data_IF_044533449050
#
_entry.id   IF_044533449050
#
_cell.length_a   1.000
_cell.length_b   1.000
_cell.length_c   1.000
_cell.angle_alpha   90.00
_cell.angle_beta   90.00
_cell.angle_gamma   90.00
#
_symmetry.space_group_name_H-M   'P 1'
#
loop_
_entity.id
_entity.type
_entity.pdbx_description
1 polymer ?
#
# COMPACT_ATOMS: atom_id res chain seq x y z
N UNK A 1 14.47 5.71 -8.81
CA UNK A 1 14.01 6.64 -9.28
C UNK A 1 12.93 7.12 -8.33
N UNK A 2 13.81 9.01 -8.16
CA UNK A 2 12.32 9.65 -7.23
C UNK A 2 11.47 9.27 -6.84
N UNK A 3 10.63 9.63 -8.22
CA UNK A 3 9.11 9.29 -8.84
C UNK A 3 8.66 8.13 -8.08
N UNK A 4 9.17 7.19 -8.27
CA UNK A 4 8.68 5.23 -7.96
C UNK A 4 8.57 5.70 -6.43
N UNK A 5 9.16 6.42 -5.30
CA UNK A 5 8.78 7.14 -4.46
C UNK A 5 7.97 7.49 -4.09
N UNK A 6 7.73 9.16 -4.47
CA UNK A 6 7.18 10.03 -3.76
C UNK A 6 5.59 9.96 -4.64
N UNK A 7 5.77 9.71 -6.31
CA UNK A 7 3.82 9.26 -6.21
C UNK A 7 3.40 8.56 -5.62
N UNK A 8 3.70 7.19 -5.58
CA UNK A 8 2.90 6.83 -4.10
C UNK A 8 2.64 7.21 -2.83
N UNK A 9 3.36 7.96 -2.33
CA UNK A 9 3.39 8.65 -1.17
C UNK A 9 2.22 10.06 -1.42
N UNK A 10 2.17 10.51 -2.57
CA UNK A 10 1.46 11.48 -3.11
C UNK A 10 -0.48 10.58 -2.93
N UNK A 11 -0.19 9.75 -3.66
CA UNK A 11 -1.66 8.74 -3.82
C UNK A 11 -1.98 8.70 -2.48
N UNK A 12 -0.94 8.15 -1.32
CA UNK A 12 -1.52 7.96 -0.10
C UNK A 12 -2.04 8.79 0.63
N UNK A 13 -0.99 10.12 0.61
CA UNK A 13 -2.20 11.30 1.49
C UNK A 13 -3.60 11.69 0.98
N UNK A 14 -4.03 11.36 -0.42
CA UNK A 14 -5.08 11.22 -0.74
C UNK A 14 -6.27 10.01 -0.40
N UNK A 15 -5.56 9.04 -0.36
CA UNK A 15 -6.57 7.71 0.02
C UNK A 15 -6.22 6.97 1.52
N UNK A 16 -5.32 7.58 2.04
CA UNK A 16 -4.82 6.67 3.23
C UNK A 16 -4.10 8.03 4.23
N UNK A 17 -4.64 9.12 4.70
CA UNK A 17 -4.57 9.95 5.48
C UNK A 17 -3.71 9.76 6.55
N UNK A 18 -2.75 10.63 7.21
CA UNK A 18 -1.84 9.94 8.01
C UNK A 18 -0.77 8.73 7.68
N UNK A 19 -1.16 8.20 6.83
CA UNK A 19 -0.02 7.28 5.96
C UNK A 19 1.38 7.98 5.80
N UNK A 20 1.30 8.86 4.81
CA UNK A 20 2.37 9.21 4.74
C UNK A 20 3.03 9.91 5.61
N UNK A 21 2.29 10.75 6.47
CA UNK A 21 3.09 11.25 7.82
C UNK A 21 3.68 9.89 8.74
N UNK A 22 3.34 8.77 8.55
CA UNK A 22 3.80 7.99 9.41
C UNK A 22 4.94 6.88 8.91
N UNK A 23 4.84 7.50 7.39
CA UNK A 23 6.21 6.94 6.67
C UNK A 23 7.38 8.00 6.78
N UNK A 24 7.11 9.11 6.75
CA UNK A 24 7.83 10.09 7.00
C UNK A 24 8.92 9.83 8.69
N UNK A 25 7.44 9.96 9.19
CA UNK A 25 8.43 10.11 10.81
C UNK A 25 9.29 8.79 10.83
N UNK A 26 8.53 7.57 10.23
CA UNK A 26 10.01 5.96 10.56
C UNK A 26 11.52 6.12 9.35
N UNK A 27 11.16 7.68 8.70
CA UNK A 27 12.27 7.74 7.69
C UNK A 27 13.28 8.53 8.86
N UNK A 28 12.35 9.69 9.03
CA UNK A 28 13.14 10.89 9.55
C UNK A 28 13.87 10.69 10.79
N UNK A 29 12.49 10.08 11.53
CA UNK A 29 12.85 10.05 13.19
C UNK A 29 13.04 11.54 13.74
N UNK A 30 12.03 12.09 13.38
CA UNK A 30 11.97 13.74 14.14
C UNK A 30 11.32 13.70 15.21
N UNK A 31 10.17 13.18 15.69
CA UNK A 31 9.71 13.09 16.76
C UNK A 31 10.42 11.77 18.11
N UNK A 32 11.68 10.91 17.28
CA UNK A 32 11.96 9.91 17.91
C UNK A 32 11.84 8.47 17.57
N UNK A 33 11.45 8.01 16.87
CA UNK A 33 10.90 6.71 16.47
C UNK A 33 12.17 6.27 14.79
N UNK A 34 12.08 5.17 15.57
CA UNK A 34 13.42 5.01 14.13
C UNK A 34 13.05 3.40 14.37
N UNK A 35 13.43 2.82 12.49
CA UNK A 35 13.38 1.64 12.51
C UNK A 35 14.57 1.31 12.99
N UNK A 36 14.68 0.06 13.18
CA UNK A 36 15.62 -0.81 13.50
C UNK A 36 16.27 -2.47 13.56
N UNK A 37 17.21 -2.97 12.49
CA UNK A 37 16.89 -4.11 12.52
C UNK A 37 18.01 -4.66 13.74
N UNK A 38 18.04 -5.97 14.28
CA UNK A 38 17.92 -6.28 15.48
C UNK A 38 18.13 -7.95 15.77
N UNK A 39 19.08 -8.75 16.08
CA UNK A 39 19.22 -9.68 16.27
C UNK A 39 18.20 -10.27 17.31
N UNK A 40 17.35 -11.43 17.19
CA UNK A 40 16.22 -12.15 18.11
C UNK A 40 16.92 -12.26 19.49
N UNK A 41 16.63 -11.63 20.57
CA UNK A 41 16.79 -12.09 21.58
C UNK A 41 16.71 -13.89 21.74
N UNK A 42 17.52 -14.78 22.31
CA UNK A 42 17.78 -15.99 22.77
C UNK A 42 16.82 -16.63 22.89
N UNK A 43 16.26 -15.62 24.19
CA UNK A 43 14.99 -16.29 24.52
C UNK A 43 13.49 -16.44 23.91
N UNK A 44 13.70 -15.49 22.65
CA UNK A 44 12.51 -15.47 21.40
C UNK A 44 12.22 -16.12 20.24
N UNK A 45 13.56 -16.91 20.14
CA UNK A 45 13.72 -17.84 18.97
C UNK A 45 12.67 -18.99 19.49
N UNK A 46 12.30 -19.44 18.18
CA UNK A 46 11.33 -21.09 18.50
C UNK A 46 10.53 -20.34 19.15
N UNK A 47 9.79 -19.06 19.56
CA UNK A 47 8.73 -18.11 20.02
C UNK A 47 8.06 -17.74 18.54
N UNK A 48 6.33 -17.42 18.75
CA UNK A 48 5.81 -17.38 17.86
C UNK A 48 5.81 -15.79 17.83
N UNK A 49 5.60 -15.14 16.74
CA UNK A 49 5.04 -13.99 16.48
C UNK A 49 4.50 -13.25 17.32
N UNK A 50 3.55 -13.42 17.12
CA UNK A 50 2.59 -12.54 18.02
C UNK A 50 2.93 -12.51 19.68
N UNK A 51 3.76 -14.09 20.31
CA UNK A 51 4.30 -13.81 21.12
C UNK A 51 5.44 -13.02 21.42
N UNK A 52 6.13 -12.44 20.76
CA UNK A 52 7.06 -11.78 19.98
C UNK A 52 6.16 -10.00 20.41
N UNK A 53 5.54 -9.82 19.74
CA UNK A 53 4.75 -8.92 19.80
C UNK A 53 4.55 -8.30 21.16
N UNK A 54 3.45 -9.41 21.90
CA UNK A 54 3.18 -9.17 22.85
C UNK A 54 4.32 -8.76 24.09
N UNK A 55 5.39 -9.42 24.05
CA UNK A 55 6.42 -9.42 24.78
C UNK A 55 7.20 -8.04 24.68
N UNK A 56 7.66 -7.84 23.57
CA UNK A 56 8.35 -6.43 22.97
C UNK A 56 7.68 -5.30 23.41
N UNK A 57 6.08 -4.86 23.00
CA UNK A 57 5.34 -3.95 23.07
C UNK A 57 5.13 -4.10 24.93
N UNK A 58 4.86 -5.15 25.52
CA UNK A 58 4.31 -4.63 26.92
C UNK A 58 5.84 -4.52 27.32
N UNK A 59 6.95 -4.98 27.50
CA UNK A 59 8.09 -4.65 28.66
C UNK A 59 8.93 -4.10 28.18
N UNK A 60 9.44 -3.37 26.60
CA UNK A 60 10.00 -2.36 25.64
C UNK A 60 9.73 -1.38 25.25
N UNK A 61 7.93 -1.30 25.04
CA UNK A 61 7.46 -0.51 24.22
C UNK A 61 7.91 -0.37 22.60
N UNK A 62 8.49 -1.44 22.30
CA UNK A 62 9.05 -1.46 20.69
C UNK A 62 7.94 -2.12 20.34
N UNK A 63 8.17 -2.04 18.66
CA UNK A 63 6.60 -2.80 17.77
C UNK A 63 7.45 -3.40 16.78
N UNK A 64 7.60 -4.78 16.84
CA UNK A 64 8.02 -5.39 15.40
C UNK A 64 7.50 -5.47 14.28
N UNK A 65 7.88 -5.29 13.53
CA UNK A 65 7.11 -5.24 11.76
C UNK A 65 7.48 -6.05 10.61
N UNK A 66 8.61 -6.22 10.71
CA UNK A 66 9.03 -7.60 9.82
C UNK A 66 9.71 -8.70 10.03
N UNK A 67 10.46 -9.36 9.31
CA UNK A 67 11.83 -10.36 9.66
C UNK A 67 12.53 -10.14 8.48
N UNK A 68 13.97 -10.19 8.43
CA UNK A 68 14.53 -10.63 7.42
C UNK A 68 15.42 -11.60 7.50
N UNK A 69 15.50 -12.47 6.51
CA UNK A 69 15.82 -13.78 6.30
C UNK A 69 16.36 -14.22 5.21
N UNK A 70 17.97 -14.24 4.87
CA UNK A 70 18.73 -14.54 3.54
C UNK A 70 18.14 -13.57 2.66
N UNK A 71 18.56 -12.35 2.97
CA UNK A 71 18.00 -11.20 2.31
C UNK A 71 16.51 -10.60 2.13
N UNK A 72 15.61 -11.47 2.47
CA UNK A 72 14.15 -11.53 1.88
C UNK A 72 13.56 -10.82 2.96
N UNK A 73 12.59 -9.60 3.14
CA UNK A 73 12.23 -9.22 3.75
C UNK A 73 10.37 -10.02 4.13
N UNK A 74 10.34 -10.27 5.38
CA UNK A 74 8.99 -10.78 5.32
C UNK A 74 8.14 -9.46 6.34
N UNK A 75 7.51 -8.49 5.47
CA UNK A 75 6.62 -8.20 6.53
C UNK A 75 5.26 -8.78 6.83
N UNK A 76 5.00 -8.33 8.30
CA UNK A 76 4.03 -8.40 9.12
C UNK A 76 3.35 -10.10 8.74
N UNK A 77 4.85 -10.84 9.64
CA UNK A 77 4.62 -12.32 9.59
C UNK A 77 3.15 -13.10 9.77
N UNK A 78 2.72 -14.17 9.73
CA UNK A 78 1.61 -14.55 10.61
C UNK A 78 1.80 -14.56 11.84
N UNK A 79 0.66 -14.85 12.67
CA UNK A 79 0.80 -14.63 14.08
C UNK A 79 1.74 -15.98 14.93
N UNK A 80 1.23 -17.11 14.03
CA UNK A 80 1.57 -18.43 14.79
C UNK A 80 3.23 -18.26 13.88
N UNK A 81 3.97 -17.81 13.24
CA UNK A 81 5.25 -17.68 12.44
C UNK A 81 5.95 -17.69 13.40
N UNK A 82 6.93 -19.00 13.51
CA UNK A 82 8.34 -19.28 14.45
C UNK A 82 9.43 -18.41 14.09
N UNK A 83 10.07 -17.58 15.20
CA UNK A 83 11.12 -16.96 14.99
C UNK A 83 12.62 -17.55 14.91
N UNK A 84 13.23 -17.33 13.69
CA UNK A 84 14.16 -18.55 13.41
C UNK A 84 15.55 -17.87 14.26
N UNK A 85 16.66 -18.61 14.49
CA UNK A 85 17.60 -18.55 14.66
C UNK A 85 18.63 -17.37 14.11
N UNK A 86 18.30 -17.07 12.82
CA UNK A 86 19.22 -16.76 11.95
C UNK A 86 18.42 -16.21 11.29
N UNK A 87 18.31 -14.65 11.73
CA UNK A 87 17.47 -13.97 11.30
C UNK A 87 17.45 -12.15 11.90
N UNK A 88 17.03 -11.37 11.31
CA UNK A 88 17.22 -9.97 12.08
C UNK A 88 15.52 -9.50 12.38
N UNK A 89 15.40 -9.18 13.22
CA UNK A 89 13.80 -8.38 13.54
C UNK A 89 13.95 -6.87 13.24
N UNK A 90 13.16 -6.36 12.42
CA UNK A 90 12.83 -4.71 11.77
C UNK A 90 11.65 -4.26 12.77
N UNK A 91 12.02 -3.27 13.56
CA UNK A 91 11.18 -2.76 14.77
C UNK A 91 11.16 -1.04 14.92
N UNK A 92 10.05 -1.23 14.98
CA UNK A 92 10.15 0.57 15.64
C UNK A 92 10.40 0.77 17.02
N UNK A 93 11.73 1.34 17.36
CA UNK A 93 11.91 1.59 18.59
C UNK A 93 12.00 2.92 18.71
N UNK A 94 11.76 3.14 20.01
CA UNK A 94 10.97 4.44 20.51
C UNK A 94 11.92 5.31 21.28
N UNK A 95 12.93 6.22 21.80
CA UNK A 95 13.61 7.12 22.56
C UNK A 95 13.54 6.31 24.42
N UNK A 96 14.23 6.04 25.10
CA UNK A 96 14.61 5.23 26.10
C UNK A 96 13.47 6.50 27.13
N UNK A 97 13.86 7.68 27.14
CA UNK A 97 13.72 8.80 27.61
C UNK A 97 12.29 9.51 27.73
N UNK A 98 11.34 8.51 27.30
CA UNK A 98 9.76 9.05 27.10
C UNK A 98 9.50 9.51 28.21
N UNK A 99 9.22 10.90 28.49
CA UNK A 99 8.15 10.52 30.23
C UNK A 99 6.71 9.94 30.46
N UNK A 100 6.98 9.05 31.56
CA UNK A 100 5.85 8.40 31.89
C UNK A 100 4.57 9.39 31.84
N UNK A 101 4.42 10.46 31.64
CA UNK A 101 2.87 11.45 32.13
C UNK A 101 2.30 11.97 30.98
N UNK A 102 3.22 11.39 29.80
CA UNK A 102 1.75 12.42 28.70
C UNK A 102 2.27 11.20 27.26
N UNK A 103 1.60 10.67 27.25
CA UNK A 103 1.05 9.19 26.42
C UNK A 103 1.25 9.96 25.01
N UNK A 104 0.94 10.87 24.60
CA UNK A 104 0.35 12.03 23.19
C UNK A 104 1.91 13.27 22.97
N UNK A 105 2.74 13.09 23.98
CA UNK A 105 3.98 14.01 23.57
C UNK A 105 4.44 14.62 23.03
N UNK A 106 4.60 13.67 21.67
CA UNK A 106 5.19 13.35 19.94
C UNK A 106 4.20 13.00 18.94
N UNK A 107 2.88 13.60 19.26
CA UNK A 107 2.35 12.99 18.02
C UNK A 107 2.40 14.12 17.34
N UNK A 108 2.20 13.93 15.97
CA UNK A 108 2.45 14.58 14.70
C UNK A 108 0.69 15.16 14.25
N UNK A 109 0.87 16.41 13.92
CA UNK A 109 0.19 16.95 13.01
C UNK A 109 0.01 16.38 12.03
N UNK A 110 -1.62 15.66 11.57
CA UNK A 110 -1.84 15.43 10.42
C UNK A 110 -2.85 15.94 9.49
N UNK A 111 -2.15 16.04 8.64
CA UNK A 111 -2.86 17.52 7.44
C UNK A 111 -4.52 16.81 7.21
N UNK A 112 -5.17 16.90 7.27
CA UNK A 112 -6.16 15.98 7.40
C UNK A 112 -7.52 16.75 6.74
N UNK A 113 -8.14 16.30 5.80
CA UNK A 113 -9.54 16.66 5.20
C UNK A 113 -10.67 15.93 6.42
N UNK A 114 -11.44 16.93 6.29
CA UNK A 114 -12.83 16.29 6.74
C UNK A 114 -13.47 15.97 5.42
N UNK A 115 -13.66 14.89 5.62
CA UNK A 115 -14.83 14.08 4.16
C UNK A 115 -14.51 14.54 2.92
N UNK A 116 -13.28 14.15 2.34
CA UNK A 116 -13.14 14.39 0.89
C UNK A 116 -14.49 13.85 0.01
N UNK A 117 -15.03 14.78 -0.67
CA UNK A 117 -16.52 14.57 -1.15
C UNK A 117 -15.91 13.05 -2.18
N UNK A 118 -16.49 11.94 -2.04
CA UNK A 118 -16.06 10.87 -2.52
C UNK A 118 -16.12 11.32 -4.26
N UNK A 119 -17.38 11.55 -4.79
CA UNK A 119 -17.40 11.92 -6.15
C UNK A 119 -16.56 12.91 -6.93
N UNK A 120 -15.96 12.47 -7.86
CA UNK A 120 -15.28 13.78 -9.03
C UNK A 120 -13.90 12.89 -9.54
N UNK A 121 -13.33 13.83 -10.71
CA UNK A 121 -12.41 13.12 -11.40
C UNK A 121 -11.02 13.56 -10.40
N UNK A 122 -9.75 12.75 -11.12
CA UNK A 122 -8.51 12.90 -10.47
C UNK A 122 -7.65 14.11 -11.77
N UNK A 123 -7.18 15.35 -11.09
CA UNK A 123 -6.17 16.14 -11.64
C UNK A 123 -5.09 16.14 -11.72
N UNK A 124 -4.45 16.41 -12.50
CA UNK A 124 -2.83 16.11 -12.49
C UNK A 124 -2.41 17.62 -13.32
N UNK A 125 -1.74 18.37 -13.20
CA UNK A 125 -1.29 19.19 -13.43
C UNK A 125 0.38 19.51 -13.28
N UNK A 126 0.73 19.44 -14.65
CA UNK A 126 2.35 19.13 -14.56
C UNK A 126 2.85 18.88 -15.84
N UNK A 127 4.26 19.67 -16.20
CA UNK A 127 4.75 19.40 -17.33
C UNK A 127 5.99 18.53 -17.24
N UNK A 128 5.89 17.56 -16.37
CA UNK A 128 6.82 16.13 -16.24
C UNK A 128 6.32 15.44 -16.13
N UNK A 129 6.57 14.90 -17.96
CA UNK A 129 6.19 13.66 -18.00
C UNK A 129 6.71 12.10 -17.52
N UNK A 130 7.66 11.97 -16.67
CA UNK A 130 8.54 11.02 -15.61
C UNK A 130 7.16 11.22 -14.53
N UNK A 131 6.71 12.25 -14.06
CA UNK A 131 5.88 12.21 -13.00
C UNK A 131 4.56 11.82 -13.53
N UNK A 132 4.02 12.28 -14.63
CA UNK A 132 2.68 12.13 -15.36
C UNK A 132 2.42 10.29 -15.30
N UNK A 133 3.90 9.88 -15.98
CA UNK A 133 3.62 8.31 -16.78
C UNK A 133 3.58 7.91 -15.11
N UNK A 134 4.16 8.32 -14.43
CA UNK A 134 4.47 7.30 -12.56
C UNK A 134 2.95 7.65 -12.28
N UNK A 135 2.34 8.50 -12.15
CA UNK A 135 0.70 8.60 -11.57
C UNK A 135 -0.32 7.70 -12.36
N UNK A 136 0.05 7.74 -13.71
CA UNK A 136 -0.79 6.85 -14.20
C UNK A 136 -0.62 5.21 -14.37
N UNK A 137 0.45 5.18 -14.35
CA UNK A 137 0.81 3.78 -13.75
C UNK A 137 0.34 2.57 -12.66
N UNK A 138 0.95 3.87 -11.42
CA UNK A 138 0.12 3.61 -10.06
C UNK A 138 -1.75 3.43 -9.84
N UNK A 139 -1.96 4.06 -10.90
CA UNK A 139 -3.50 4.36 -10.73
C UNK A 139 -4.08 3.38 -11.60
N UNK A 140 -3.27 2.55 -12.64
CA UNK A 140 -3.31 1.63 -13.26
C UNK A 140 -3.72 0.32 -12.25
N UNK A 141 -2.42 0.33 -12.23
CA UNK A 141 -2.06 -0.91 -11.00
C UNK A 141 -3.37 -0.81 -9.50
N UNK A 142 -3.49 0.13 -9.49
CA UNK A 142 -4.37 0.54 -8.07
C UNK A 142 -5.92 -0.07 -8.88
N UNK A 143 -6.20 -0.10 -10.30
CA UNK A 143 -7.07 -0.33 -10.48
C UNK A 143 -8.37 0.92 -10.73
N UNK A 144 -7.96 2.01 -10.30
CA UNK A 144 -8.85 3.38 -10.37
C UNK A 144 -9.67 3.64 -11.80
N UNK A 145 -10.67 3.69 -11.30
CA UNK A 145 -11.82 3.76 -12.09
C UNK A 145 -12.51 5.17 -12.15
N UNK A 146 -11.88 6.09 -11.71
CA UNK A 146 -12.47 7.54 -11.85
C UNK A 146 -11.71 8.02 -13.10
N UNK A 147 -12.70 9.08 -13.54
CA UNK A 147 -11.74 9.41 -14.29
C UNK A 147 -10.42 10.93 -14.63
N UNK A 148 -9.63 10.51 -14.88
CA UNK A 148 -8.34 11.17 -14.79
C UNK A 148 -8.26 12.03 -16.21
N UNK A 149 -8.15 13.81 -15.62
CA UNK A 149 -7.99 14.84 -16.19
C UNK A 149 -6.29 15.01 -16.17
N UNK A 150 -5.49 15.25 -17.15
CA UNK A 150 -3.99 15.66 -17.51
C UNK A 150 -3.98 17.06 -17.84
N UNK A 151 -3.32 17.88 -17.41
CA UNK A 151 -3.20 18.95 -17.83
C UNK A 151 -1.75 19.44 -18.13
N UNK A 152 -1.20 19.21 -19.08
CA UNK A 152 0.19 19.53 -19.44
C UNK A 152 0.52 20.68 -20.78
N UNK A 153 1.82 21.70 -20.78
CA UNK A 153 2.02 21.71 -22.17
C UNK A 153 2.76 21.01 -23.01
N UNK A 154 3.24 19.53 -22.39
CA UNK A 154 3.81 18.33 -23.07
C UNK A 154 2.07 17.85 -24.23
N UNK A 155 2.53 17.20 -25.58
CA UNK A 155 1.89 16.35 -26.04
C UNK A 155 1.01 15.34 -25.74
N UNK A 156 0.45 14.93 -25.78
CA UNK A 156 -0.16 13.58 -25.40
C UNK A 156 0.60 12.53 -25.62
N UNK A 157 1.02 11.93 -24.53
CA UNK A 157 1.72 10.02 -24.90
C UNK A 157 0.90 9.21 -25.94
N UNK A 158 1.89 8.87 -26.59
CA UNK A 158 0.96 7.76 -27.51
C UNK A 158 0.74 6.34 -27.20
N UNK A 159 0.64 6.26 -26.15
CA UNK A 159 0.54 4.52 -24.78
C UNK A 159 -0.25 5.50 -23.77
N UNK A 160 -0.93 5.35 -23.54
CA UNK A 160 -1.76 5.24 -22.52
C UNK A 160 -2.23 4.05 -21.55
N UNK A 161 -2.18 3.81 -20.34
CA UNK A 161 -2.77 2.72 -19.76
C UNK A 161 -4.75 2.22 -20.61
N UNK A 162 -4.46 1.56 -21.40
CA UNK A 162 -6.29 0.76 -21.50
C UNK A 162 -7.40 0.95 -20.73
N UNK A 163 -6.69 0.59 -19.34
CA UNK A 163 -7.56 0.69 -18.13
C UNK A 163 -7.87 1.68 -17.67
N UNK A 164 -7.72 2.88 -18.21
CA UNK A 164 -8.13 4.15 -17.28
C UNK A 164 -8.79 4.91 -18.45
N UNK A 165 -9.48 5.96 -18.18
CA UNK A 165 -10.24 6.96 -18.62
C UNK A 165 -9.53 8.28 -18.23
N UNK A 166 -8.83 8.30 -19.36
CA UNK A 166 -7.11 9.81 -19.38
C UNK A 166 -7.75 10.52 -20.66
N UNK A 167 -8.52 11.93 -19.54
CA UNK A 167 -8.48 12.81 -20.60
C UNK A 167 -7.55 13.85 -20.67
N UNK A 168 -6.66 13.98 -21.58
CA UNK A 168 -5.44 14.56 -22.24
C UNK A 168 -5.89 15.99 -22.13
N UNK A 169 -5.52 17.13 -22.00
CA UNK A 169 -5.63 18.96 -22.29
C UNK A 169 -4.00 19.43 -22.55
N UNK A 170 -3.94 19.97 -23.40
CA UNK A 170 -2.78 20.65 -24.20
C UNK A 170 -2.86 21.94 -23.80
N UNK A 171 -2.14 22.23 -22.93
CA UNK A 171 -1.59 23.98 -22.66
C UNK A 171 -0.83 24.33 -21.56
N UNK A 172 -1.12 25.79 -21.31
CA UNK A 172 -0.12 26.21 -19.93
C UNK A 172 -0.89 25.99 -18.83
N UNK A 173 -0.45 25.22 -18.10
CA UNK A 173 -0.68 24.20 -16.59
C UNK A 173 -1.07 25.33 -15.97
N UNK A 174 -0.70 26.38 -15.68
CA UNK A 174 -1.05 27.66 -14.85
C UNK A 174 -2.01 28.46 -15.47
N UNK A 175 -3.12 27.89 -16.28
CA UNK A 175 -3.96 28.96 -16.78
C UNK A 175 -4.86 28.55 -15.98
N UNK A 176 -6.02 29.35 -15.66
CA UNK A 176 -7.41 29.26 -15.45
C UNK A 176 -8.38 28.89 -16.48
N UNK A 177 -7.86 29.51 -17.60
CA UNK A 177 -8.85 28.80 -18.90
C UNK A 177 -8.45 27.39 -19.14
N UNK A 178 -7.44 27.08 -18.59
CA UNK A 178 -7.52 24.89 -18.39
C UNK A 178 -8.00 24.52 -17.50
N UNK A 179 -8.07 25.26 -16.29
CA UNK A 179 -8.56 24.60 -15.04
C UNK A 179 -10.28 24.90 -15.06
N UNK A 180 -10.61 25.73 -15.93
CA UNK A 180 -12.32 25.81 -16.61
C UNK A 180 -12.22 24.28 -17.65
N UNK A 181 -11.67 24.67 -18.56
CA UNK A 181 -11.62 23.44 -19.27
C UNK A 181 -11.61 22.34 -19.01
N UNK A 182 -10.94 21.67 -17.78
CA UNK A 182 -10.52 20.43 -16.95
C UNK A 182 -12.01 20.09 -16.06
N UNK A 183 -13.00 21.28 -15.95
CA UNK A 183 -13.68 21.04 -15.13
C UNK A 183 -13.49 21.12 -13.97
N UNK A 184 -12.09 21.69 -13.53
CA UNK A 184 -11.22 21.34 -11.90
C UNK A 184 -12.59 21.69 -10.34
N UNK A 185 -13.29 21.93 -11.15
CA UNK A 185 -14.68 22.33 -9.62
C UNK A 185 -15.36 21.35 -9.53
N UNK A 186 -15.07 19.91 -10.74
CA UNK A 186 -15.36 18.95 -10.20
C UNK A 186 -14.53 17.91 -9.65
N UNK A 187 -13.71 18.54 -9.92
CA UNK A 187 -11.93 17.17 -9.42
C UNK A 187 -12.14 17.05 -7.77
N UNK A 188 -11.85 15.90 -7.22
CA UNK A 188 -12.05 15.54 -6.04
C UNK A 188 -10.76 15.81 -5.35
N UNK A 189 -9.61 15.60 -6.45
CA UNK A 189 -7.87 15.66 -6.23
C UNK A 189 -7.22 16.74 -7.38
N UNK A 190 -6.25 16.93 -6.51
CA UNK A 190 -5.19 17.78 -7.68
C UNK A 190 -3.50 17.29 -6.90
N UNK A 191 -3.41 16.67 -8.53
CA UNK A 191 -1.57 16.59 -8.03
C UNK A 191 -1.32 17.51 -9.17
N UNK A 192 -0.15 18.31 -8.28
CA UNK A 192 0.53 19.33 -8.87
C UNK A 192 2.48 18.94 -9.33
N UNK A 193 2.94 19.27 -10.18
CA UNK A 193 4.41 18.83 -9.68
C UNK A 193 4.86 19.33 -11.07
N UNK A 194 5.52 20.50 -10.87
CA UNK A 194 6.34 21.40 -12.01
C UNK A 194 8.26 21.16 -11.36
N UNK A 195 8.76 21.55 -12.28
CA UNK A 195 10.22 21.62 -11.86
C UNK A 195 10.51 23.07 -11.35
N UNK A 196 9.72 23.84 -11.57
CA UNK A 196 9.85 24.85 -10.52
C UNK A 196 8.66 25.74 -9.89
N UNK A 197 9.08 25.40 -8.31
CA UNK A 197 8.32 25.54 -7.40
C UNK A 197 7.63 26.80 -7.33
N UNK A 198 7.85 27.72 -7.87
CA UNK A 198 7.28 29.19 -8.49
C UNK A 198 5.79 28.88 -9.67
N UNK A 199 6.77 27.64 -10.43
CA UNK A 199 4.97 26.99 -10.83
C UNK A 199 4.14 26.08 -10.18
N UNK A 200 4.26 25.71 -9.61
CA UNK A 200 3.42 24.87 -8.35
C UNK A 200 2.81 26.00 -7.40
N UNK A 201 3.78 27.11 -6.93
CA UNK A 201 2.70 28.01 -6.16
C UNK A 201 1.78 28.45 -7.23
N UNK A 202 2.18 28.88 -8.25
CA UNK A 202 0.76 29.61 -9.06
C UNK A 202 -0.13 28.43 -9.57
N UNK A 203 0.13 27.23 -10.16
CA UNK A 203 -1.02 26.32 -10.13
C UNK A 203 -1.70 25.99 -9.18
N UNK A 204 -1.50 26.09 -7.79
CA UNK A 204 -1.87 25.89 -6.64
C UNK A 204 -3.02 26.95 -6.47
N UNK A 205 -1.99 28.60 -6.41
CA UNK A 205 -2.93 29.77 -6.40
C UNK A 205 -4.32 29.42 -7.77
N UNK A 206 -4.19 29.13 -8.86
CA UNK A 206 -5.16 28.88 -9.46
C UNK A 206 -6.14 28.35 -9.35
N UNK A 207 -5.83 27.22 -8.82
CA UNK A 207 -6.72 25.86 -8.56
C UNK A 207 -7.56 26.49 -7.77
N UNK A 208 -7.32 26.83 -6.64
CA UNK A 208 -8.47 27.28 -5.39
C UNK A 208 -8.92 28.55 -5.89
N UNK A 209 -8.08 29.40 -6.34
CA UNK A 209 -9.14 30.52 -7.23
C UNK A 209 -10.31 30.30 -8.40
N UNK A 210 -10.27 29.16 -8.95
CA UNK A 210 -10.90 28.49 -9.51
C UNK A 210 -12.14 27.67 -9.17
N UNK A 211 -11.68 26.95 -7.58
CA UNK A 211 -12.40 25.69 -7.26
C UNK A 211 -13.03 26.16 -5.77
N UNK A 212 -12.85 27.63 -5.44
CA UNK A 212 -12.80 28.13 -4.28
C UNK A 212 -12.77 27.09 -2.49
N UNK A 213 -11.10 26.56 -3.63
CA UNK A 213 -11.37 25.78 -2.06
C UNK A 213 -11.56 24.46 -1.98
N UNK A 214 -12.48 23.88 -2.67
CA UNK A 214 -13.45 22.93 -2.33
C UNK A 214 -12.21 21.15 -2.82
N UNK A 215 -11.59 21.45 -3.72
CA UNK A 215 -10.76 20.41 -4.44
C UNK A 215 -9.08 20.04 -3.45
N UNK A 216 -9.52 18.66 -3.12
CA UNK A 216 -7.67 18.63 -2.25
C UNK A 216 -7.03 18.65 -3.01
N UNK A 217 -5.71 19.19 -2.93
CA UNK A 217 -4.57 19.65 -3.63
C UNK A 217 -3.26 19.22 -3.06
N UNK A 218 -2.67 18.21 -3.57
CA UNK A 218 -1.13 18.26 -3.44
C UNK A 218 0.05 18.53 -4.21
N UNK A 219 1.10 18.90 -4.14
CA UNK A 219 1.79 19.36 -4.77
C UNK A 219 3.48 18.79 -3.91
N UNK A 220 4.08 18.68 -5.01
CA UNK A 220 5.71 19.13 -4.24
C UNK A 220 6.49 20.52 -4.65
N UNK A 221 7.45 20.32 -4.16
CA UNK A 221 8.42 21.23 -3.80
C UNK A 221 9.88 21.10 -3.81
N UNK A 222 11.17 21.66 -3.50
CA UNK A 222 11.88 21.71 -3.79
C UNK A 222 13.21 22.67 -3.28
N UNK A 223 12.67 23.85 -2.64
CA UNK A 223 13.49 24.42 -2.25
C UNK A 223 12.78 24.33 -0.23
N UNK A 224 13.75 24.22 0.21
CA UNK A 224 13.86 24.59 2.09
C UNK A 224 12.55 25.60 2.17
N UNK A 225 11.50 25.57 3.41
CA UNK A 225 10.88 26.14 3.23
C UNK A 225 9.66 26.72 2.46
N UNK A 226 9.69 26.29 1.12
CA UNK A 226 8.41 26.40 0.49
C UNK A 226 7.17 25.96 0.73
N UNK A 227 7.27 24.56 1.28
CA UNK A 227 5.61 24.10 1.72
C UNK A 227 4.97 25.26 2.47
N UNK A 228 5.66 26.15 3.21
CA UNK A 228 4.68 27.21 4.37
C UNK A 228 4.52 28.24 3.20
N UNK A 229 5.14 28.57 1.75
CA UNK A 229 4.02 29.45 0.70
C UNK A 229 3.21 28.69 0.10
N UNK A 230 3.10 27.44 -0.39
CA UNK A 230 2.04 26.39 -0.52
C UNK A 230 0.94 26.34 -0.19
N UNK A 231 0.83 26.28 1.45
CA UNK A 231 0.24 26.11 2.29
C UNK A 231 -0.62 27.52 2.60
N UNK A 232 0.07 28.68 2.43
CA UNK A 232 -0.70 29.79 2.44
C UNK A 232 -1.42 29.66 1.27
N UNK A 233 -1.44 29.46 0.13
CA UNK A 233 -2.28 29.55 -1.20
C UNK A 233 -3.14 28.10 -0.98
N UNK A 234 -3.17 27.68 -0.07
CA UNK A 234 -4.21 26.76 -0.02
C UNK A 234 -3.91 25.81 -0.38
N UNK A 235 -2.84 24.83 -0.47
CA UNK A 235 -2.20 23.74 -0.86
C UNK A 235 -2.55 22.68 0.50
N UNK A 236 -3.26 21.49 0.30
CA UNK A 236 -3.88 20.57 1.44
C UNK A 236 -2.31 19.30 1.88
N UNK A 237 -1.57 19.08 1.04
CA UNK A 237 -0.47 18.53 1.06
C UNK A 237 0.78 19.04 0.02
N UNK A 238 1.61 19.09 0.84
CA UNK A 238 3.32 19.29 0.40
C UNK A 238 4.07 18.35 0.53
N UNK A 239 5.32 18.07 -0.70
CA UNK A 239 6.07 16.87 -0.24
C UNK A 239 7.45 17.17 -0.82
N UNK A 240 8.27 17.04 -0.25
CA UNK A 240 9.71 17.32 -1.07
C UNK A 240 10.49 16.10 -1.08
N UNK A 241 10.72 15.63 -2.46
CA UNK A 241 10.71 14.29 -3.07
C UNK A 241 12.20 14.43 -2.43
N UNK A 242 13.20 14.86 -2.04
CA UNK A 242 14.62 14.85 -1.63
C UNK A 242 14.28 15.01 0.02
N UNK A 243 13.48 15.33 0.76
CA UNK A 243 13.38 15.12 1.93
C UNK A 243 13.68 13.55 2.77
N UNK A 244 12.90 12.70 1.64
CA UNK A 244 12.64 11.52 1.87
C UNK A 244 13.65 10.92 1.45
N UNK A 245 14.22 10.98 0.37
CA UNK A 245 15.52 10.10 -0.61
C UNK A 245 16.63 9.99 0.71
N UNK A 246 17.04 10.89 0.95
CA UNK A 246 18.28 11.33 1.84
C UNK A 246 18.48 10.61 2.92
N UNK A 247 17.26 10.48 3.82
CA UNK A 247 16.83 9.70 5.69
C UNK A 247 16.97 8.21 4.82
N UNK A 248 16.24 7.63 3.62
CA UNK A 248 16.11 6.50 3.73
C UNK A 248 17.92 5.80 3.16
N UNK A 249 18.34 6.24 1.99
CA UNK A 249 19.61 5.69 1.58
C UNK A 249 20.98 6.11 3.26
N UNK A 250 20.99 6.29 4.00
CA UNK A 250 21.42 6.95 5.30
C UNK A 250 20.99 5.96 6.08
N UNK A 251 19.80 5.59 6.41
CA UNK A 251 19.61 4.65 7.10
C UNK A 251 19.16 3.54 6.84
N UNK A 252 19.16 2.80 5.65
CA UNK A 252 19.14 1.89 4.59
C UNK A 252 20.58 1.24 5.37
N UNK A 253 21.88 2.51 4.72
CA UNK A 253 23.15 1.90 5.27
C UNK A 253 23.28 1.23 6.70
N UNK A 254 22.49 1.55 7.44
CA UNK A 254 22.98 1.40 9.47
C UNK A 254 21.99 0.39 9.19
N UNK A 255 20.68 0.02 8.80
CA UNK A 255 19.61 -1.21 9.01
C UNK A 255 19.65 -2.44 7.74
N UNK A 256 19.97 -2.93 6.92
CA UNK A 256 19.48 -3.99 6.17
C UNK A 256 17.96 -4.30 6.43
N UNK A 257 17.26 -3.98 4.98
CA UNK A 257 16.32 -4.26 4.47
C UNK A 257 15.47 -3.78 4.64
N UNK A 258 16.19 -1.85 5.33
CA UNK A 258 14.91 -1.05 5.42
C UNK A 258 14.52 -0.24 4.00
N UNK A 259 15.73 -0.42 3.10
CA UNK A 259 15.06 0.14 1.45
C UNK A 259 13.87 -0.50 1.21
N UNK A 260 14.06 -1.67 1.54
CA UNK A 260 12.93 -3.01 0.81
C UNK A 260 11.63 -2.95 1.86
N UNK A 261 11.84 -2.57 2.91
CA UNK A 261 10.46 -2.47 4.01
C UNK A 261 9.74 -1.63 3.41
N UNK A 262 10.60 -0.26 3.23
CA UNK A 262 9.38 1.53 2.45
C UNK A 262 9.30 0.91 1.46
N UNK A 263 10.01 0.58 0.38
CA UNK A 263 9.54 0.32 -0.58
C UNK A 263 8.58 -0.38 -0.89
N UNK A 264 8.64 -1.85 0.03
CA UNK A 264 7.55 -2.61 0.02
C UNK A 264 6.03 -2.43 0.57
N UNK A 265 6.36 -0.85 1.76
CA UNK A 265 5.25 -0.56 2.61
C UNK A 265 4.59 0.61 1.61
N UNK A 266 5.33 1.22 0.79
CA UNK A 266 4.81 2.07 -0.21
C UNK A 266 3.98 1.75 -1.59
N UNK A 267 4.94 0.71 -2.35
CA UNK A 267 4.44 0.43 -3.37
C UNK A 267 3.72 -0.84 -3.54
N UNK A 268 2.20 -0.76 -4.08
CA UNK A 268 1.38 -1.44 -3.52
C UNK A 268 1.62 -2.92 -4.85
N UNK A 269 2.55 -2.98 -5.94
CA UNK A 269 2.46 -3.56 -7.37
C UNK A 269 3.19 -4.46 -6.70
N UNK A 270 4.08 -4.64 -5.68
CA UNK A 270 4.72 -6.14 -5.67
C UNK A 270 5.06 -6.83 -4.45
N UNK A 271 3.81 -6.46 -3.47
CA UNK A 271 3.74 -6.65 -2.18
C UNK A 271 2.46 -7.57 -1.64
N UNK A 272 2.67 -8.32 -0.20
CA UNK A 272 1.64 -9.06 -0.21
C UNK A 272 0.82 -7.91 1.31
N UNK A 273 1.50 -6.94 1.55
CA UNK A 273 1.09 -6.24 2.51
C UNK A 273 1.06 -4.53 2.40
N UNK A 274 -0.06 -3.82 2.81
CA UNK A 274 0.26 -2.53 2.60
C UNK A 274 -0.20 -1.58 3.47
N UNK A 275 -0.03 -0.37 4.24
CA UNK A 275 -0.29 0.68 4.91
C UNK A 275 -1.97 1.27 4.58
N UNK A 276 -2.88 0.51 5.62
CA UNK A 276 -3.89 1.27 5.72
C UNK A 276 -4.19 1.87 6.72
N UNK A 277 -5.42 3.11 6.60
CA UNK A 277 -5.87 3.74 7.50
C UNK A 277 -7.50 3.70 7.59
N UNK A 278 -7.99 3.19 8.80
CA UNK A 278 -9.19 2.80 8.70
C UNK A 278 -10.12 3.65 10.38
N UNK A 279 -11.37 4.40 9.98
CA UNK A 279 -11.98 4.56 11.50
C UNK A 279 -12.43 3.36 12.10
N UNK A 280 -12.33 4.14 13.23
CA UNK A 280 -13.12 2.71 14.41
C UNK A 280 -14.72 3.60 13.88
N UNK A 281 -15.64 2.31 14.49
CA UNK A 281 -16.73 2.84 14.68
C UNK A 281 -17.73 3.68 16.10
N UNK A 282 -18.16 4.57 15.92
CA UNK A 282 -18.83 4.91 16.94
C UNK A 282 -19.33 4.12 18.12
N UNK A 283 -19.59 3.16 18.08
CA UNK A 283 -20.62 1.86 18.63
C UNK A 283 -19.70 1.21 19.99
N UNK A 284 -18.12 1.10 18.92
CA UNK A 284 -17.08 0.34 19.53
C UNK A 284 -16.81 0.72 20.70
N UNK A 285 -15.94 -0.19 22.07
CA UNK A 285 -15.93 -0.20 23.31
C UNK A 285 -14.10 0.42 22.94
N UNK A 286 -13.72 1.12 23.86
CA UNK A 286 -12.57 1.12 24.28
C UNK A 286 -11.97 0.47 24.45
N UNK A 287 -10.55 0.28 24.26
CA UNK A 287 -9.68 -1.12 24.34
C UNK A 287 -8.11 -0.19 24.65
N UNK A 288 -7.24 -1.44 25.28
CA UNK A 288 -5.74 -0.37 25.14
C UNK A 288 -5.57 -1.29 23.90
N UNK A 289 -4.10 0.22 23.75
CA UNK A 289 -3.91 0.11 22.64
C UNK A 289 -3.27 -2.01 22.55
N UNK A 290 -2.46 -2.29 22.89
CA UNK A 290 -2.03 -3.26 23.43
C UNK A 290 -3.12 -4.45 22.97
N UNK A 291 -4.30 -4.23 23.76
CA UNK A 291 -5.41 -5.17 23.35
C UNK A 291 -5.78 -5.34 22.19
N UNK A 292 -6.01 -4.00 21.42
CA UNK A 292 -6.65 -3.81 19.78
C UNK A 292 -5.20 -4.39 18.97
N UNK A 293 -4.06 -4.15 19.31
CA UNK A 293 -2.92 -4.87 18.30
C UNK A 293 -3.26 -6.48 18.64
N UNK A 294 -3.59 -7.13 20.08
CA UNK A 294 -3.27 -8.47 19.70
C UNK A 294 -4.71 -9.28 19.02
N UNK A 295 -5.71 -8.10 19.18
CA UNK A 295 -7.31 -8.40 18.53
C UNK A 295 -7.01 -9.37 17.11
N UNK A 296 -6.36 -7.49 16.42
CA UNK A 296 -6.83 -7.61 15.05
C UNK A 296 -5.55 -8.62 14.32
N UNK A 297 -4.36 -8.33 14.88
CA UNK A 297 -3.48 -9.57 14.77
C UNK A 297 -3.71 -11.08 14.71
N UNK A 298 -4.52 -11.61 15.59
CA UNK A 298 -5.20 -13.14 15.58
C UNK A 298 -6.07 -13.26 14.70
N UNK A 299 -7.06 -12.54 14.71
CA UNK A 299 -8.31 -12.11 13.57
C UNK A 299 -8.11 -12.05 12.24
N UNK A 300 -7.73 -11.37 11.69
CA UNK A 300 -7.58 -10.09 11.05
C UNK A 300 -6.17 -10.44 10.26
N UNK A 301 -4.88 -10.84 10.94
CA UNK A 301 -3.89 -10.80 10.68
C UNK A 301 -3.37 -9.72 10.06
N UNK A 302 -4.15 -8.35 10.92
CA UNK A 302 -3.89 -6.75 10.66
C UNK A 302 -2.55 -5.99 11.82
N UNK A 303 -1.50 -5.49 11.71
CA UNK A 303 -0.45 -5.23 12.35
C UNK A 303 -0.30 -3.80 12.56
N UNK A 304 -1.17 -3.46 13.60
CA UNK A 304 -1.62 -2.38 14.08
C UNK A 304 -0.48 -1.10 14.38
N UNK A 305 0.21 0.22 13.42
CA UNK A 305 1.31 0.51 13.54
C UNK A 305 1.21 2.06 14.22
N UNK A 306 0.10 2.73 14.02
CA UNK A 306 -0.16 4.02 14.59
C UNK A 306 -1.58 4.11 14.92
N UNK A 307 -1.86 5.12 15.64
CA UNK A 307 -3.20 5.94 15.92
C UNK A 307 -3.52 7.42 15.54
N UNK A 308 -4.78 7.51 15.27
CA UNK A 308 -4.91 9.06 14.67
C UNK A 308 -6.21 9.41 15.80
N UNK A 309 -6.04 10.47 16.35
CA UNK A 309 -6.92 10.45 17.37
C UNK A 309 -8.01 11.48 16.62
N UNK A 310 -9.38 11.26 16.86
CA UNK A 310 -10.68 11.68 15.91
C UNK A 310 -10.96 13.72 16.48
N UNK A 311 -10.19 13.35 17.77
CA UNK A 311 -10.24 14.91 18.32
C UNK A 311 -9.16 15.92 17.74
N UNK A 312 -8.12 15.32 17.94
CA UNK A 312 -7.06 16.32 17.59
C UNK A 312 -6.16 16.43 16.56
N UNK A 313 -6.76 15.43 15.88
CA UNK A 313 -6.14 14.57 14.40
C UNK A 313 -4.97 14.94 14.60
N UNK A 314 -4.39 14.53 15.20
CA UNK A 314 -2.79 13.92 15.64
C UNK A 314 -2.52 12.25 15.73
N UNK A 315 -1.64 12.30 14.55
CA UNK A 315 -1.03 10.58 14.70
C UNK A 315 0.33 10.62 15.46
N UNK A 316 -0.10 9.24 16.37
CA UNK A 316 0.66 8.41 17.44
C UNK A 316 1.30 7.15 16.71
N UNK A 317 2.83 7.71 16.66
CA UNK A 317 3.57 6.44 15.94
C UNK A 317 3.79 5.08 16.87
N UNK A 318 3.57 4.32 16.67
CA UNK A 318 3.68 2.71 17.88
C UNK A 318 3.30 3.60 19.44
N UNK A 319 2.30 4.06 19.92
CA UNK A 319 1.83 4.10 20.70
C UNK A 319 1.63 3.03 22.41
N UNK A 320 1.80 4.25 23.17
CA UNK A 320 2.00 3.22 24.87
C UNK A 320 1.32 2.34 24.81
N UNK A 321 1.75 0.98 25.29
CA UNK A 321 0.47 -0.39 25.07
C UNK A 321 -0.66 -0.29 25.99
N UNK A 322 -0.53 0.79 26.72
CA UNK A 322 -1.92 0.98 28.20
C UNK A 322 -2.90 2.02 27.80
N UNK A 323 -1.96 3.08 26.21
CA UNK A 323 -3.58 3.73 25.50
C UNK A 323 -4.44 3.44 25.89
N UNK A 324 -5.58 4.30 25.45
CA UNK A 324 -7.20 3.72 25.24
C UNK A 324 -7.45 4.44 23.90
N UNK A 325 -7.03 3.57 22.90
CA UNK A 325 -8.00 3.64 21.54
C UNK A 325 -9.59 3.74 21.88
N UNK A 326 -9.88 5.18 21.13
CA UNK A 326 -11.43 5.24 21.21
C UNK A 326 -11.93 5.17 20.03
N UNK A 327 -13.87 5.01 20.11
CA UNK A 327 -14.82 5.32 19.43
C UNK A 327 -14.49 6.67 18.48
N UNK A 328 -14.44 6.52 17.01
CA UNK A 328 -13.62 7.25 15.99
C UNK A 328 -12.48 7.78 15.65
N UNK A 329 -11.32 7.00 16.63
CA UNK A 329 -10.20 7.07 16.41
C UNK A 329 -9.60 6.77 14.84
N UNK A 330 -9.02 6.91 14.36
CA UNK A 330 -8.34 5.70 13.03
C UNK A 330 -7.14 5.26 13.36
N UNK A 331 -7.35 4.11 12.87
CA UNK A 331 -5.92 3.04 13.06
C UNK A 331 -5.27 3.08 11.96
N UNK A 332 -3.80 3.14 12.11
CA UNK A 332 -3.02 3.15 11.03
C UNK A 332 -2.32 1.48 11.37
N UNK A 333 -2.51 1.24 10.06
CA UNK A 333 -2.06 -0.55 10.06
C UNK A 333 -1.60 -1.29 8.91
N UNK A 334 -0.99 -2.11 8.92
CA UNK A 334 -0.65 -3.14 8.02
C UNK A 334 -1.24 -4.26 7.80
N UNK A 335 -1.72 -4.27 6.87
CA UNK A 335 -2.51 -5.70 6.58
C UNK A 335 -2.37 -6.18 5.30
N UNK A 336 -2.31 -7.40 4.72
CA UNK A 336 -1.98 -7.85 3.81
C UNK A 336 -2.57 -7.45 2.48
N UNK A 337 -2.14 -7.32 1.21
CA UNK A 337 -3.00 -6.38 0.37
C UNK A 337 -4.57 -7.41 -0.18
N UNK A 338 -5.50 -6.81 -0.08
CA UNK A 338 -6.83 -7.97 -0.75
C UNK A 338 -6.43 -7.31 -2.10
N UNK A 339 -6.22 -8.37 -2.99
CA UNK A 339 -6.16 -8.26 -4.34
C UNK A 339 -7.50 -7.53 -4.63
N UNK A 340 -7.46 -6.76 -5.71
CA UNK A 340 -8.50 -6.26 -6.09
C UNK A 340 -9.98 -7.41 -6.40
N UNK A 341 -9.26 -8.60 -7.11
CA UNK A 341 -9.99 -9.67 -6.83
C UNK A 341 -10.19 -10.51 -5.68
N UNK A 342 -10.16 -9.91 -4.32
CA UNK A 342 -10.33 -10.44 -3.07
C UNK A 342 -11.60 -9.18 -2.52
N UNK A 343 -11.24 -8.15 -3.21
CA UNK A 343 -12.51 -6.92 -2.25
C UNK A 343 -13.46 -7.17 -3.25
N UNK A 344 -13.88 -7.75 -4.84
CA UNK A 344 -15.24 -8.08 -5.49
C UNK A 344 -15.57 -9.81 -4.90
N UNK A 345 -15.29 -9.73 -3.91
CA UNK A 345 -15.69 -11.54 -3.27
C UNK A 345 -15.30 -12.07 -4.64
N UNK A 346 -13.97 -13.41 -4.26
CA UNK A 346 -13.75 -14.24 -5.10
C UNK A 346 -14.98 -14.97 -4.27
N UNK A 347 -15.98 -14.77 -5.24
CA UNK A 347 -17.07 -15.70 -5.19
C UNK A 347 -16.25 -17.07 -5.38
N UNK A 348 -15.82 -18.60 -5.00
CA UNK A 348 -15.12 -19.41 -5.79
C UNK A 348 -14.75 -19.46 -6.89
N UNK A 349 -15.10 -18.87 -8.10
CA UNK A 349 -14.97 -19.48 -9.48
C UNK A 349 -13.75 -19.56 -10.06
N UNK A 350 -13.14 -20.87 -9.79
CA UNK A 350 -12.45 -21.69 -10.89
C UNK A 350 -12.50 -21.45 -12.32
N UNK A 351 -11.13 -20.31 -13.10
CA UNK A 351 -11.47 -20.23 -13.86
C UNK A 351 -11.74 -21.13 -15.03
N UNK A 352 -12.93 -20.88 -15.39
CA UNK A 352 -13.70 -22.15 -16.82
C UNK A 352 -13.69 -21.35 -17.80
N UNK A 353 -13.68 -19.69 -18.42
CA UNK A 353 -14.20 -19.82 -19.85
C UNK A 353 -13.01 -18.30 -19.99
N UNK A 354 -12.89 -18.11 -21.48
CA UNK A 354 -12.63 -17.59 -22.34
C UNK A 354 -12.41 -16.08 -22.50
N UNK A 355 -11.82 -15.58 -21.88
CA UNK A 355 -11.16 -14.39 -21.54
C UNK A 355 -9.68 -14.02 -21.57
N UNK A 356 -8.81 -14.20 -22.91
CA UNK A 356 -7.87 -14.27 -23.01
C UNK A 356 -6.84 -13.31 -24.30
N UNK A 357 -5.88 -12.36 -24.20
CA UNK A 357 -5.27 -11.93 -25.36
C UNK A 357 -4.28 -13.55 -25.50
N UNK A 358 -3.70 -13.29 -27.04
CA UNK A 358 -3.24 -14.90 -27.32
C UNK A 358 -1.63 -14.63 -26.65
N UNK A 359 -1.68 -15.99 -25.79
CA UNK A 359 0.07 -16.65 -25.71
C UNK A 359 0.03 -17.99 -26.52
N UNK A 360 0.81 -18.11 -28.09
CA UNK A 360 0.82 -19.11 -28.60
C UNK A 360 1.27 -21.03 -28.53
N UNK A 361 0.42 -20.61 -27.05
CA UNK A 361 0.98 -22.17 -26.70
C UNK A 361 -0.61 -23.02 -26.30
N UNK A 362 -1.16 -23.37 -27.20
CA UNK A 362 -2.21 -24.27 -27.13
C UNK A 362 -1.89 -25.21 -26.16
N UNK A 363 -2.15 -25.43 -24.91
CA UNK A 363 -2.30 -26.37 -23.82
C UNK A 363 -2.86 -27.93 -24.76
N UNK A 364 -1.63 -29.27 -24.67
CA UNK A 364 -2.28 -30.02 -25.45
C UNK A 364 -3.42 -30.61 -25.37
N UNK A 365 -4.32 -31.54 -26.03
CA UNK A 365 -5.42 -32.11 -25.30
C UNK A 365 -5.70 -33.53 -23.91
N UNK A 366 -4.22 -33.62 -23.49
CA UNK A 366 -4.26 -34.34 -22.38
C UNK A 366 -4.41 -33.52 -21.18
N UNK A 367 -3.65 -32.21 -21.40
CA UNK A 367 -3.96 -30.92 -20.24
C UNK A 367 -4.99 -30.54 -20.39
N UNK A 368 -5.71 -30.11 -21.32
CA UNK A 368 -7.01 -29.78 -21.12
C UNK A 368 -8.02 -30.61 -20.77
N UNK A 369 -8.23 -32.05 -20.97
CA UNK A 369 -8.81 -32.80 -20.38
C UNK A 369 -8.56 -33.13 -19.05
N UNK A 370 -7.54 -32.67 -18.19
CA UNK A 370 -6.94 -33.08 -16.72
C UNK A 370 -7.31 -32.18 -16.43
N UNK A 371 -7.49 -30.31 -17.26
CA UNK A 371 -8.37 -29.66 -16.46
C UNK A 371 -9.34 -29.52 -16.16
N UNK A 372 -10.11 -29.68 -17.37
CA UNK A 372 -11.79 -29.77 -17.38
C UNK A 372 -12.16 -30.86 -16.02
N UNK A 373 -11.22 -32.37 -16.26
CA UNK A 373 -11.72 -32.96 -14.94
C UNK A 373 -11.24 -31.90 -13.51
N UNK A 374 -10.53 -32.20 -13.25
CA UNK A 374 -9.75 -30.66 -11.84
C UNK A 374 -11.49 -29.97 -12.19
N UNK A 375 -11.81 -29.06 -13.13
CA UNK A 375 -12.70 -28.37 -12.65
C UNK A 375 -14.12 -28.93 -12.49
N UNK A 376 -14.43 -29.86 -12.94
CA UNK A 376 -15.94 -31.05 -12.42
C UNK A 376 -15.49 -31.64 -11.14
N UNK A 377 -14.34 -32.00 -10.52
CA UNK A 377 -14.31 -32.17 -9.17
C UNK A 377 -14.99 -31.09 -7.86
N UNK A 378 -14.45 -30.06 -8.51
CA UNK A 378 -14.97 -28.70 -7.64
C UNK A 378 -15.88 -28.66 -7.90
N UNK A 379 -16.81 -28.49 -8.84
CA UNK A 379 -18.27 -27.72 -8.93
C UNK A 379 -19.17 -28.94 -8.34
N UNK A 380 -18.68 -30.31 -8.72
CA UNK A 380 -20.39 -30.94 -8.22
C UNK A 380 -19.43 -32.05 -7.39
N UNK A 381 -18.56 -32.17 -6.98
CA UNK A 381 -18.01 -33.33 -6.05
C UNK A 381 -17.58 -33.01 -5.04
N UNK A 382 -17.10 -31.63 -4.58
CA UNK A 382 -16.07 -30.80 -3.28
C UNK A 382 -15.48 -31.76 -3.26
N UNK A 383 -14.64 -32.32 -4.05
CA UNK A 383 -13.35 -33.15 -4.06
C UNK A 383 -12.19 -32.79 -4.57
N UNK A 384 -11.82 -31.43 -3.60
CA UNK A 384 -10.32 -30.56 -3.57
C UNK A 384 -8.82 -30.91 -3.42
N UNK A 385 -8.87 -32.33 -3.33
CA UNK A 385 -7.48 -33.13 -3.18
C UNK A 385 -7.44 -34.18 -4.83
N UNK A 386 -8.52 -34.22 -4.94
CA UNK A 386 -8.30 -35.41 -6.54
C UNK A 386 -8.49 -33.87 -7.53
N UNK A 387 -8.97 -32.83 -7.34
CA UNK A 387 -8.90 -31.29 -7.68
C UNK A 387 -7.41 -30.99 -8.13
N UNK A 388 -7.13 -30.94 -7.12
CA UNK A 388 -5.56 -30.84 -6.88
C UNK A 388 -4.27 -31.29 -7.57
N UNK A 389 -4.95 -32.53 -7.54
CA UNK A 389 -4.11 -33.54 -8.28
C UNK A 389 -4.39 -33.56 -10.47
N UNK A 390 -5.39 -33.30 -10.33
CA UNK A 390 -5.49 -32.99 -11.92
C UNK A 390 -4.96 -31.73 -12.57
N UNK A 391 -5.12 -30.79 -11.61
CA UNK A 391 -4.46 -29.59 -11.76
C UNK A 391 -2.76 -29.86 -11.99
N UNK A 392 -2.30 -29.92 -11.18
CA UNK A 392 -1.00 -30.69 -10.86
C UNK A 392 -0.48 -31.27 -12.02
N UNK A 393 -1.41 -32.46 -13.00
CA UNK A 393 -1.15 -33.09 -13.92
C UNK A 393 -0.89 -32.19 -15.15
N UNK A 394 -2.21 -31.37 -15.25
CA UNK A 394 -2.15 -30.15 -16.44
C UNK A 394 -0.94 -29.23 -16.45
N UNK A 395 -0.63 -28.60 -15.31
CA UNK A 395 0.37 -28.06 -15.03
C UNK A 395 1.28 -28.48 -15.35
N UNK A 396 2.05 -29.29 -15.45
CA UNK A 396 3.06 -30.01 -15.65
C UNK A 396 3.52 -30.52 -17.32
N UNK A 397 2.15 -30.54 -18.15
CA UNK A 397 1.77 -30.55 -19.20
C UNK A 397 1.86 -29.12 -19.49
N UNK A 398 2.34 -28.09 -19.27
CA UNK A 398 2.11 -26.56 -19.38
C UNK A 398 0.90 -25.99 -19.38
N UNK A 399 -0.61 -26.70 -18.68
CA UNK A 399 -1.43 -25.67 -18.68
C UNK A 399 -1.48 -24.80 -18.21
N UNK A 400 -1.61 -23.40 -18.47
CA UNK A 400 -1.60 -22.05 -17.77
C UNK A 400 -2.54 -21.80 -16.82
N UNK A 401 -3.96 -22.03 -16.85
CA UNK A 401 -4.87 -22.11 -16.20
C UNK A 401 -4.18 -22.41 -15.05
N UNK A 402 -4.21 -24.24 -15.14
CA UNK A 402 -3.52 -25.15 -14.40
C UNK A 402 -2.82 -25.20 -12.92
N UNK A 403 -1.98 -24.16 -13.65
CA UNK A 403 -0.85 -22.96 -12.74
C UNK A 403 -1.35 -22.29 -11.86
N UNK A 404 -2.36 -21.45 -12.32
CA UNK A 404 -2.75 -20.20 -11.90
C UNK A 404 -3.99 -21.06 -10.86
N UNK A 405 -4.99 -21.88 -10.94
CA UNK A 405 -5.61 -22.78 -10.17
C UNK A 405 -4.87 -23.81 -9.34
N UNK A 406 -3.70 -24.07 -9.03
CA UNK A 406 -2.61 -24.55 -7.54
C UNK A 406 -2.11 -23.30 -7.45
N UNK A 407 -1.78 -22.47 -7.80
CA UNK A 407 -1.72 -20.95 -7.32
C UNK A 407 -2.50 -20.90 -5.59
N UNK A 408 -3.68 -20.76 -6.42
CA UNK A 408 -5.07 -20.43 -5.71
C UNK A 408 -5.26 -21.80 -4.39
N UNK A 409 -5.07 -22.74 -5.02
CA UNK A 409 -5.24 -24.12 -4.03
C UNK A 409 -4.31 -23.95 -3.02
N UNK A 410 -3.01 -23.61 -3.10
CA UNK A 410 -1.75 -24.12 -2.13
C UNK A 410 -2.33 -21.77 -1.20
N UNK A 411 -2.62 -20.83 -1.85
CA UNK A 411 -2.76 -19.97 -1.41
C UNK A 411 -3.95 -20.21 -0.11
N UNK A 412 -5.38 -20.78 -0.37
CA UNK A 412 -6.41 -21.06 0.31
C UNK A 412 -6.24 -22.36 1.00
N UNK A 413 -5.13 -23.19 0.91
CA UNK A 413 -5.60 -24.60 1.88
C UNK A 413 -6.72 -25.43 0.99
N UNK A 414 -7.02 -25.59 -0.09
CA UNK A 414 -8.28 -26.13 -0.41
C UNK A 414 -7.08 -27.48 -0.99
N UNK A 415 -7.64 -28.85 -0.98
CA UNK A 415 -7.05 -29.83 -1.81
C UNK A 415 -5.69 -29.70 -1.39
N UNK A 416 -5.20 -28.92 -0.44
CA UNK A 416 -3.35 -29.20 -0.25
C UNK A 416 -3.72 -28.42 1.28
N UNK A 417 -2.50 -28.45 1.61
CA UNK A 417 -2.32 -27.68 2.92
C UNK A 417 -1.69 -26.73 2.50
N UNK A 418 -2.25 -24.96 2.92
CA UNK A 418 -1.99 -23.84 2.84
C UNK A 418 -0.31 -23.71 2.25
N UNK A 419 0.38 -23.48 1.75
CA UNK A 419 2.12 -23.54 1.64
C UNK A 419 1.75 -22.25 0.59
N UNK A 420 2.54 -21.12 1.05
CA UNK A 420 2.62 -19.37 0.19
C UNK A 420 3.37 -19.56 -0.74
N UNK A 421 4.54 -20.20 -0.31
CA UNK A 421 5.92 -20.26 -1.51
C UNK A 421 5.44 -21.33 -2.58
N UNK A 422 4.95 -22.31 -2.34
CA UNK A 422 4.43 -23.52 -3.67
C UNK A 422 3.11 -21.96 -4.41
N UNK A 423 2.74 -21.62 -3.91
CA UNK A 423 1.66 -20.55 -4.40
C UNK A 423 2.28 -19.61 -5.07
N UNK A 424 3.17 -18.65 -4.67
CA UNK A 424 4.00 -17.82 -5.49
C UNK A 424 4.81 -18.41 -6.56
N UNK A 425 5.12 -19.54 -6.74
CA UNK A 425 5.70 -20.28 -7.25
C UNK A 425 5.06 -21.02 -8.77
N UNK A 426 3.93 -20.98 -8.60
CA UNK A 426 2.76 -21.40 -9.02
C UNK A 426 1.91 -20.55 -10.12
N UNK A 427 1.80 -18.97 -9.04
CA UNK A 427 1.66 -18.00 -9.90
C UNK A 427 2.70 -17.52 -10.88
N UNK A 428 3.70 -17.63 -10.31
CA UNK A 428 5.37 -16.87 -11.00
C UNK A 428 4.93 -18.16 -12.86
N UNK A 429 4.86 -18.95 -12.40
CA UNK A 429 4.90 -20.27 -13.47
C UNK A 429 3.99 -19.36 -14.48
N UNK A 430 2.62 -19.47 -14.08
CA UNK A 430 1.77 -18.83 -14.79
C UNK A 430 1.44 -18.03 -15.63
N UNK A 431 2.17 -16.49 -14.69
CA UNK A 431 2.38 -15.24 -15.16
C UNK A 431 3.40 -15.81 -16.52
N UNK A 432 4.85 -16.50 -16.41
CA UNK A 432 5.42 -16.31 -17.11
C UNK A 432 4.59 -16.80 -18.50
N UNK A 433 3.89 -17.52 -18.51
CA UNK A 433 3.16 -18.47 -19.66
C UNK A 433 1.68 -17.78 -20.21
N UNK A 434 1.95 -16.25 -19.90
CA UNK A 434 0.78 -15.21 -20.54
C UNK A 434 -0.37 -15.07 -19.38
N UNK A 435 -0.32 -15.94 -18.48
CA UNK A 435 -1.74 -15.75 -17.43
C UNK A 435 -1.64 -14.31 -16.89
N UNK A 436 -2.52 -13.34 -17.37
CA UNK A 436 -2.80 -12.02 -17.20
C UNK A 436 -3.03 -11.65 -15.51
N UNK A 437 -4.28 -12.91 -15.01
CA UNK A 437 -4.33 -13.22 -13.66
C UNK A 437 -3.31 -13.79 -12.47
N UNK A 438 -2.66 -14.33 -13.08
CA UNK A 438 -1.62 -14.70 -12.35
C UNK A 438 -0.55 -14.02 -12.37
N UNK A 439 -0.02 -12.67 -13.18
CA UNK A 439 0.77 -11.51 -12.78
C UNK A 439 -0.21 -10.36 -11.96
N UNK A 440 -1.32 -10.68 -11.58
CA UNK A 440 -2.34 -9.45 -10.46
C UNK A 440 -2.59 -10.20 -9.41
N UNK A 441 -1.78 -11.65 -9.43
CA UNK A 441 -2.10 -12.52 -7.63
C UNK A 441 -0.58 -12.10 -7.36
#
# INVERSE_FOLDING_TARGET
DPYDLYVPLMLLAFHSQGAPEWIKELINGSHGHLIAARKPDPANIGGTWLELIKKKKQKQGIMPLAVLINEVVMINPDASFEIPKSCLIMQIETPPDRPKGDLEEHAIEVIGMDEIGLDGHILISSDNLVFINRCLLEMSQRNQREKIVVLSEISVIDELPDNLDVEWIEGNSNSEKLFKQARATEAKVAFIDHADDGQNLMSVLRLEEATDGEVFTVATYHKEDFDQQLFKVGCDYCLDPEELISPILSQSALNPGLGTLIEEIILEESTTQSLHVRKLNQESESKSWLSTIIELKENENELLVGLIRSQTNKLLVNPHPELLVNPGDRLVFIAPVKSAALQNGFEEDYIDETDHPQVDVKPSAEAEKLFRKGLKLIEHEDDHEEAYHCFHQAAILHHTRAKYNLGLMNFNGKGVERNLDESYHWFQEAATYGSENARKA
#
